data_IF_632282401643
#
_entry.id   IF_632282401643
#
_cell.length_a   1.000
_cell.length_b   1.000
_cell.length_c   1.000
_cell.angle_alpha   90.00
_cell.angle_beta   90.00
_cell.angle_gamma   90.00
#
_symmetry.space_group_name_H-M   'P 1'
#
loop_
_entity.id
_entity.type
_entity.pdbx_description
1 polymer ?
#
# COMPACT_ATOMS: atom_id res chain seq x y z
N UNK A 1 -5.74 -21.14 3.47
CA UNK A 1 -4.62 -19.59 3.61
C UNK A 1 -5.72 -18.14 4.11
N UNK A 2 -4.20 -18.40 4.95
CA UNK A 2 -4.95 -16.24 5.71
C UNK A 2 -4.43 -15.62 4.71
N UNK A 3 -4.81 -14.84 3.82
CA UNK A 3 -3.83 -13.12 3.50
C UNK A 3 -4.07 -12.43 4.25
N UNK A 4 -2.92 -11.75 4.93
CA UNK A 4 -3.28 -10.43 5.34
C UNK A 4 -3.13 -8.99 4.76
N UNK A 5 -4.06 -8.39 4.55
CA UNK A 5 -4.13 -7.05 3.60
C UNK A 5 -4.19 -6.01 4.64
N UNK A 6 -3.12 -4.73 3.88
CA UNK A 6 -3.16 -3.84 4.39
C UNK A 6 -4.03 -2.60 3.68
N UNK A 7 -4.75 -1.49 3.97
CA UNK A 7 -5.55 -0.68 3.39
C UNK A 7 -4.94 0.77 3.42
N UNK A 8 -4.41 0.89 2.30
CA UNK A 8 -3.00 2.47 2.12
C UNK A 8 -4.90 3.53 1.92
N UNK A 9 -5.20 4.14 3.00
CA UNK A 9 -6.37 5.38 2.64
C UNK A 9 -6.15 6.53 2.12
N UNK A 10 -6.51 7.16 1.51
CA UNK A 10 -6.71 8.42 0.67
C UNK A 10 -8.04 9.05 0.90
N UNK A 11 -7.83 10.11 1.15
CA UNK A 11 -8.95 11.51 1.07
C UNK A 11 -9.77 11.30 -0.40
N UNK A 12 -9.12 11.10 -1.35
CA UNK A 12 -10.22 10.43 -2.77
C UNK A 12 -10.30 8.53 -2.46
N UNK A 13 -11.86 8.29 -2.77
CA UNK A 13 -11.90 7.28 -2.79
C UNK A 13 -11.12 6.50 -3.52
N UNK A 14 -11.01 7.50 -4.83
CA UNK A 14 -10.25 6.11 -6.20
C UNK A 14 -8.79 5.93 -5.79
N UNK A 15 -8.20 6.47 -5.07
CA UNK A 15 -6.90 7.01 -4.78
C UNK A 15 -7.03 5.71 -3.82
N UNK A 16 -7.81 5.38 -2.83
CA UNK A 16 -7.55 4.45 -2.10
C UNK A 16 -6.80 3.06 -2.51
N UNK A 17 -5.91 2.01 -1.99
CA UNK A 17 -5.08 0.84 -2.28
C UNK A 17 -5.27 0.08 -1.27
N UNK A 18 -5.20 -1.30 -2.15
CA UNK A 18 -5.17 -2.33 -0.87
C UNK A 18 -3.82 -3.22 -1.14
N UNK A 19 -2.82 -3.45 -0.16
CA UNK A 19 -1.84 -4.68 -0.57
C UNK A 19 -1.91 -5.99 0.12
N UNK A 20 -0.99 -6.86 -0.23
CA UNK A 20 -0.93 -7.83 0.52
C UNK A 20 0.31 -7.81 1.61
N UNK A 21 0.23 -8.19 2.90
CA UNK A 21 1.62 -8.20 3.79
C UNK A 21 2.47 -9.30 3.42
N UNK A 22 3.26 -9.08 3.49
CA UNK A 22 4.16 -10.72 2.85
C UNK A 22 4.40 -11.32 4.41
N UNK A 23 4.17 -13.12 3.96
CA UNK A 23 4.08 -13.41 5.27
C UNK A 23 5.33 -13.84 6.45
N UNK A 24 6.14 -13.26 6.03
CA UNK A 24 7.53 -12.94 6.89
C UNK A 24 7.43 -11.98 7.55
N UNK A 25 6.87 -10.71 7.17
CA UNK A 25 6.64 -9.58 7.87
C UNK A 25 4.99 -9.43 9.00
N UNK A 26 5.46 -8.82 10.36
CA UNK A 26 4.76 -8.74 11.31
C UNK A 26 3.76 -7.33 11.42
N UNK A 27 2.35 -7.35 11.05
CA UNK A 27 2.13 -6.58 10.90
C UNK A 27 2.13 -5.19 11.79
N UNK A 28 2.15 -5.21 13.05
CA UNK A 28 3.00 -3.61 13.50
C UNK A 28 4.31 -3.17 12.23
N UNK A 29 5.32 -4.39 11.92
CA UNK A 29 6.32 -3.79 11.77
C UNK A 29 5.71 -3.54 10.15
N UNK A 30 4.80 -3.93 9.51
CA UNK A 30 4.23 -4.10 8.16
C UNK A 30 3.97 -2.42 7.77
N UNK A 31 3.25 -1.42 9.06
CA UNK A 31 3.03 0.01 8.47
C UNK A 31 4.44 0.71 8.98
N UNK A 32 5.20 -0.10 9.67
CA UNK A 32 6.44 1.22 9.16
C UNK A 32 7.17 1.36 8.39
N UNK A 33 7.12 -0.04 7.72
CA UNK A 33 8.12 0.03 6.31
C UNK A 33 7.14 -0.22 5.49
N UNK A 34 5.86 0.16 5.25
CA UNK A 34 5.42 0.63 4.45
C UNK A 34 5.52 2.35 3.57
N UNK A 35 5.30 3.17 5.26
CA UNK A 35 5.85 4.23 5.68
C UNK A 35 7.02 4.47 5.13
N UNK A 36 8.49 4.08 5.37
CA UNK A 36 9.75 4.16 4.60
C UNK A 36 9.94 4.39 3.70
N UNK A 37 8.99 2.76 2.70
CA UNK A 37 9.21 2.78 1.32
C UNK A 37 8.33 4.16 0.20
N UNK A 38 7.26 4.23 0.74
CA UNK A 38 6.53 5.45 0.10
C UNK A 38 7.31 6.61 0.59
N UNK A 39 7.66 7.16 1.67
CA UNK A 39 8.75 8.43 1.72
C UNK A 39 9.78 8.05 0.79
N UNK A 40 10.71 7.32 0.53
CA UNK A 40 11.93 7.07 0.00
C UNK A 40 11.28 7.71 -1.26
N UNK A 41 10.55 7.06 -2.05
CA UNK A 41 10.12 7.64 -3.55
C UNK A 41 9.28 8.59 -3.62
N UNK A 42 9.22 9.49 -2.70
CA UNK A 42 8.47 10.68 -2.86
C UNK A 42 9.73 11.65 -2.74
N UNK A 43 10.90 11.46 -1.23
CA UNK A 43 12.14 12.02 -1.37
C UNK A 43 13.01 12.10 -2.55
N UNK A 44 13.19 10.83 -3.77
CA UNK A 44 13.44 10.74 -4.78
C UNK A 44 12.86 11.24 -6.38
N UNK A 45 11.81 11.22 -6.06
CA UNK A 45 11.13 11.77 -7.05
C UNK A 45 9.91 12.83 -6.82
N UNK A 46 9.98 13.92 -7.27
CA UNK A 46 9.00 15.47 -6.85
C UNK A 46 7.74 15.18 -7.35
N UNK A 47 8.22 14.31 -8.81
CA UNK A 47 7.02 13.75 -9.86
C UNK A 47 6.55 12.27 -9.62
N UNK A 48 5.99 11.74 -8.95
CA UNK A 48 6.40 10.36 -8.30
C UNK A 48 4.98 10.17 -8.81
N UNK A 49 4.56 8.86 -9.48
CA UNK A 49 3.27 9.08 -9.61
C UNK A 49 3.18 7.34 -8.93
N UNK A 50 1.87 6.97 -8.65
CA UNK A 50 1.64 5.72 -7.78
C UNK A 50 2.04 4.65 -8.24
N UNK A 51 2.24 3.99 -9.74
CA UNK A 51 3.12 3.16 -10.33
C UNK A 51 4.39 3.17 -9.60
N UNK A 52 5.31 4.39 -9.37
CA UNK A 52 5.99 4.23 -8.86
C UNK A 52 6.28 3.52 -7.29
N UNK A 53 5.50 4.59 -6.66
CA UNK A 53 5.05 3.48 -5.11
C UNK A 53 5.18 2.23 -5.36
N UNK A 54 3.70 1.56 -6.16
CA UNK A 54 3.58 0.45 -6.45
C UNK A 54 5.09 -0.65 -6.82
N UNK A 55 5.70 -0.08 -7.96
CA UNK A 55 6.74 -0.52 -8.03
C UNK A 55 7.75 -1.02 -7.00
N UNK A 56 8.16 -0.01 -6.01
CA UNK A 56 9.05 0.14 -4.89
C UNK A 56 8.19 -0.89 -3.72
N UNK A 57 7.08 -1.05 -3.75
CA UNK A 57 6.24 -2.02 -2.83
C UNK A 57 6.29 -3.82 -3.18
N UNK A 58 6.69 -3.59 -4.04
CA UNK A 58 5.98 -5.08 -5.02
C UNK A 58 7.43 -5.28 -4.75
N UNK A 59 8.51 -4.86 -4.83
CA UNK A 59 10.35 -5.22 -4.82
C UNK A 59 10.41 -5.33 -3.30
N UNK A 60 9.34 -5.26 -2.67
CA UNK A 60 9.44 -5.28 -1.07
C UNK A 60 8.15 -6.20 -0.88
N UNK A 61 7.79 -6.89 -1.57
CA UNK A 61 6.62 -8.07 -1.76
C UNK A 61 5.39 -7.64 -1.59
N UNK A 62 4.84 -6.90 -0.97
CA UNK A 62 3.99 -6.44 -0.85
C UNK A 62 2.97 -5.87 -2.54
N UNK A 63 1.96 -6.32 -2.80
CA UNK A 63 1.72 -6.57 -4.09
C UNK A 63 -0.07 -6.22 -4.17
N UNK A 64 0.12 -4.99 -4.77
CA UNK A 64 -1.69 -4.17 -4.85
C UNK A 64 -2.76 -5.48 -5.13
N UNK A 65 -4.08 -5.31 -4.56
CA UNK A 65 -4.88 -6.19 -4.74
C UNK A 65 -6.23 -5.31 -5.48
N UNK A 66 -6.43 -5.86 -6.13
CA UNK A 66 -8.08 -5.18 -7.03
C UNK A 66 -9.15 -5.49 -5.76
N UNK A 67 -9.79 -4.38 -5.70
CA UNK A 67 -10.76 -4.53 -4.85
C UNK A 67 -12.13 -3.51 -4.91
N UNK A 68 -13.04 -3.79 -3.91
CA UNK A 68 -14.55 -2.96 -4.59
C UNK A 68 -14.76 -2.59 -3.17
N UNK A 69 -14.51 -0.72 -3.25
CA UNK A 69 -15.27 0.21 -2.08
C UNK A 69 -17.03 -0.59 -1.84
N UNK A 70 -16.89 -0.91 -0.73
CA UNK A 70 -18.12 -1.22 -0.57
C UNK A 70 -18.84 0.77 -0.07
N UNK A 71 -20.75 0.01 0.23
CA UNK A 71 -20.91 1.22 0.23
C UNK A 71 -20.81 2.29 1.40
N UNK A 72 -20.75 3.38 1.32
CA UNK A 72 -20.95 4.45 2.55
C UNK A 72 -21.88 3.73 3.81
N UNK A 73 -21.48 3.55 5.43
CA UNK A 73 -22.44 3.55 5.79
C UNK A 73 -22.74 5.05 6.31
N UNK A 74 -23.90 5.21 6.65
CA UNK A 74 -24.24 6.63 6.84
C UNK A 74 -24.56 6.33 8.29
#
# INVERSE_FOLDING_TARGET
>A
MSVRLMVLPSREATAIRVVSIPADVEAQEAFRHVTGVISEVEEVHPDYRWEDIEDALDAHGYQTQEFVLGPTLG
#
